data_IF_567609256308
#
_entry.id   IF_567609256308
#
_cell.length_a   1.000
_cell.length_b   1.000
_cell.length_c   1.000
_cell.angle_alpha   90.00
_cell.angle_beta   90.00
_cell.angle_gamma   90.00
#
_symmetry.space_group_name_H-M   'P 1'
#
loop_
_entity.id
_entity.type
_entity.pdbx_description
1 polymer ?
#
# COMPACT_ATOMS: atom_id res chain seq x y z
N UNK A 1 -22.01 12.99 2.63
CA UNK A 1 -20.91 13.73 2.98
C UNK A 1 -20.02 13.53 3.52
N UNK A 2 -18.65 13.35 3.32
CA UNK A 2 -17.67 12.87 3.93
C UNK A 2 -17.16 14.46 4.82
N UNK A 3 -17.06 14.07 5.90
CA UNK A 3 -16.36 15.14 7.10
C UNK A 3 -15.00 15.04 7.02
N UNK A 4 -14.24 13.73 7.12
CA UNK A 4 -12.68 13.26 7.34
C UNK A 4 -12.48 12.53 6.27
N UNK A 5 -10.99 12.53 5.93
CA UNK A 5 -10.11 11.70 5.22
C UNK A 5 -10.65 9.85 5.68
N UNK A 6 -10.79 9.35 6.53
CA UNK A 6 -11.06 8.22 7.38
C UNK A 6 -12.47 7.88 6.81
N UNK A 7 -13.38 8.77 6.81
CA UNK A 7 -14.80 8.64 5.86
C UNK A 7 -14.70 8.01 4.65
N UNK A 8 -13.68 8.87 4.21
CA UNK A 8 -13.34 8.59 2.02
C UNK A 8 -12.76 7.12 2.04
N UNK A 9 -11.84 6.90 3.12
CA UNK A 9 -11.35 5.55 2.96
C UNK A 9 -12.35 4.15 3.44
N UNK A 10 -13.29 4.26 4.17
CA UNK A 10 -14.02 3.47 5.05
C UNK A 10 -14.66 3.45 3.54
N UNK A 11 -15.58 4.57 3.06
CA UNK A 11 -16.18 4.59 2.07
C UNK A 11 -15.83 3.90 0.93
N UNK A 12 -14.60 3.81 0.26
CA UNK A 12 -13.69 2.99 -0.47
C UNK A 12 -13.58 1.61 0.07
N UNK A 13 -13.45 0.97 1.29
CA UNK A 13 -12.94 -0.10 1.58
C UNK A 13 -14.13 -0.79 1.66
N UNK A 14 -15.88 -0.48 1.97
CA UNK A 14 -16.61 -0.59 1.65
C UNK A 14 -17.33 -1.23 0.39
N UNK A 15 -16.87 -0.38 -0.16
CA UNK A 15 -17.20 -0.23 -1.83
C UNK A 15 -16.93 -1.44 -2.25
N UNK A 16 -15.37 -2.01 -2.26
CA UNK A 16 -14.49 -2.92 -2.46
C UNK A 16 -15.31 -4.66 -1.52
N UNK A 17 -15.23 -4.08 -0.37
CA UNK A 17 -16.04 -5.64 -0.07
C UNK A 17 -16.92 -5.90 -0.30
N UNK A 18 -17.92 -4.89 -0.79
CA UNK A 18 -19.20 -5.30 -1.27
C UNK A 18 -19.69 -5.73 -2.69
N UNK A 19 -18.00 -6.10 -3.08
CA UNK A 19 -17.63 -6.85 -4.59
C UNK A 19 -17.20 -7.89 -4.38
N UNK A 20 -17.20 -8.29 -3.67
CA UNK A 20 -16.39 -10.33 -2.48
C UNK A 20 -18.35 -10.81 -3.48
N UNK A 21 -17.45 -11.70 -4.51
CA UNK A 21 -18.34 -12.68 -5.21
C UNK A 21 -18.37 -14.03 -4.14
N UNK A 22 -19.25 -15.48 -4.59
CA UNK A 22 -19.56 -16.46 -3.53
C UNK A 22 -18.17 -17.01 -3.51
N UNK A 23 -17.13 -17.07 -3.98
CA UNK A 23 -15.78 -17.33 -3.88
C UNK A 23 -15.21 -16.94 -3.04
N UNK A 24 -15.31 -15.94 -2.34
CA UNK A 24 -14.98 -15.05 -1.09
C UNK A 24 -13.91 -14.32 -2.13
N UNK A 25 -13.82 -13.67 -3.41
CA UNK A 25 -12.43 -12.96 -4.01
C UNK A 25 -13.28 -11.83 -4.49
N UNK A 26 -12.33 -11.05 -4.80
CA UNK A 26 -13.29 -9.60 -5.67
C UNK A 26 -12.57 -9.60 -6.91
N UNK A 27 -13.70 -10.36 -7.64
CA UNK A 27 -13.28 -10.42 -8.90
C UNK A 27 -12.71 -8.74 -10.05
N UNK A 28 -11.78 -9.00 -10.66
CA UNK A 28 -10.98 -7.97 -11.60
C UNK A 28 -10.80 -8.69 -12.57
N UNK A 29 -10.76 -7.62 -13.96
CA UNK A 29 -10.67 -7.25 -15.30
C UNK A 29 -9.24 -6.49 -15.88
N UNK A 30 -8.20 -7.49 -15.60
CA UNK A 30 -7.36 -6.93 -16.20
C UNK A 30 -7.43 -5.99 -17.71
N UNK A 31 -7.05 -5.88 -18.43
CA UNK A 31 -6.47 -5.23 -19.68
C UNK A 31 -5.44 -6.00 -19.81
N UNK A 32 -5.18 -7.09 -21.11
CA UNK A 32 -4.11 -7.88 -21.50
C UNK A 32 -2.98 -6.63 -21.53
N UNK A 33 -1.67 -7.22 -21.25
CA UNK A 33 -0.69 -6.38 -21.71
C UNK A 33 -0.64 -5.96 -22.94
N UNK A 34 -1.18 -4.86 -23.40
CA UNK A 34 -1.00 -4.59 -24.78
C UNK A 34 0.45 -3.93 -25.22
N UNK A 35 1.13 -4.67 -26.28
CA UNK A 35 2.63 -4.75 -27.00
C UNK A 35 3.20 -3.77 -26.32
N UNK A 36 4.74 -4.11 -25.63
CA UNK A 36 5.75 -3.96 -25.70
C UNK A 36 6.43 -2.19 -26.06
N UNK A 37 6.45 -1.36 -25.41
CA UNK A 37 6.51 0.37 -26.23
C UNK A 37 7.46 1.36 -25.22
N UNK A 38 6.37 1.43 -24.38
CA UNK A 38 6.07 2.58 -23.13
C UNK A 38 6.23 2.15 -21.39
N UNK A 39 6.90 2.98 -20.99
CA UNK A 39 7.74 2.82 -19.44
C UNK A 39 6.02 2.81 -18.36
N UNK A 40 4.87 2.70 -19.23
CA UNK A 40 3.78 4.01 -18.62
C UNK A 40 2.47 2.96 -19.10
N UNK A 41 1.45 2.59 -18.15
CA UNK A 41 1.33 2.98 -16.57
C UNK A 41 0.62 1.42 -16.59
N UNK A 42 0.59 1.30 -14.73
CA UNK A 42 0.50 -0.18 -13.75
C UNK A 42 -1.01 -0.29 -14.49
N UNK A 43 -1.63 -1.59 -15.23
CA UNK A 43 -2.99 -1.42 -15.41
C UNK A 43 -3.64 -2.27 -14.15
N UNK A 44 -3.30 -2.33 -12.93
CA UNK A 44 -3.75 -2.74 -12.18
C UNK A 44 -4.36 -1.19 -11.29
N UNK A 45 -3.20 -0.36 -11.50
CA UNK A 45 -3.71 1.20 -10.73
C UNK A 45 -4.64 1.48 -11.69
N UNK A 46 -4.36 1.68 -12.90
CA UNK A 46 -5.61 2.13 -13.89
C UNK A 46 -7.21 1.64 -13.27
N UNK A 47 -7.23 0.34 -13.06
CA UNK A 47 -8.51 -0.37 -13.19
C UNK A 47 -8.84 0.00 -11.45
N UNK A 48 -8.11 0.49 -10.51
CA UNK A 48 -8.21 0.67 -8.97
C UNK A 48 -8.72 2.11 -9.39
N UNK A 49 -8.13 3.35 -10.30
CA UNK A 49 -8.70 4.49 -10.30
C UNK A 49 -10.02 4.39 -11.42
N UNK A 50 -10.40 3.75 -12.39
CA UNK A 50 -11.89 3.50 -12.87
C UNK A 50 -12.73 3.54 -11.92
N UNK A 51 -12.21 2.18 -11.28
CA UNK A 51 -13.48 1.72 -10.16
C UNK A 51 -13.95 2.76 -9.13
N UNK A 52 -13.13 3.39 -8.84
CA UNK A 52 -13.30 4.45 -8.00
C UNK A 52 -14.07 5.77 -8.57
N UNK A 53 -13.96 5.90 -9.64
CA UNK A 53 -14.25 7.15 -10.74
C UNK A 53 -15.90 6.73 -10.62
N UNK A 54 -15.85 5.70 -11.00
CA UNK A 54 -16.98 5.05 -11.34
C UNK A 54 -18.30 5.06 -10.25
N UNK A 55 -17.61 4.22 -8.90
CA UNK A 55 -18.23 4.15 -7.86
C UNK A 55 -18.37 5.57 -7.10
N UNK A 56 -17.91 6.61 -7.20
CA UNK A 56 -18.28 7.49 -6.09
C UNK A 56 -17.67 8.48 -7.47
N UNK A 57 -18.95 9.23 -7.53
CA UNK A 57 -18.76 10.88 -8.98
C UNK A 57 -18.84 11.79 -8.03
N UNK A 58 -19.36 11.97 -7.22
CA UNK A 58 -18.55 12.95 -6.09
C UNK A 58 -17.44 13.31 -5.84
N UNK A 59 -16.39 11.95 -5.90
CA UNK A 59 -14.94 12.33 -5.89
C UNK A 59 -14.35 12.64 -6.77
N UNK A 60 -13.39 13.80 -6.84
CA UNK A 60 -12.29 13.58 -8.14
C UNK A 60 -11.27 12.55 -7.85
N UNK A 61 -10.77 12.15 -8.57
CA UNK A 61 -10.11 10.73 -8.42
C UNK A 61 -9.14 10.93 -9.66
N UNK A 62 -7.75 11.33 -8.99
CA UNK A 62 -6.44 11.60 -10.31
C UNK A 62 -4.97 10.67 -10.01
N UNK A 63 -4.85 9.94 -10.78
CA UNK A 63 -3.33 9.54 -10.72
C UNK A 63 -2.57 10.28 -11.16
N UNK A 64 -1.15 10.12 -9.73
CA UNK A 64 -0.29 10.87 -10.16
C UNK A 64 0.99 11.13 -10.96
N UNK A 65 0.63 9.78 -12.26
CA UNK A 65 1.61 9.42 -13.18
C UNK A 65 2.92 9.25 -12.76
N UNK A 66 3.99 8.59 -14.01
CA UNK A 66 5.11 7.79 -13.11
C UNK A 66 6.09 8.42 -12.05
N UNK A 67 6.74 7.74 -11.46
CA UNK A 67 7.17 8.07 -10.58
C UNK A 67 7.04 9.02 -9.56
N UNK A 68 5.57 9.23 -8.91
CA UNK A 68 5.11 9.65 -8.52
C UNK A 68 4.14 9.25 -7.12
N UNK A 69 4.26 9.36 -6.11
CA UNK A 69 3.56 9.18 -5.07
C UNK A 69 2.79 9.85 -4.06
N UNK A 70 1.73 9.99 -3.97
CA UNK A 70 0.73 8.32 -4.01
C UNK A 70 0.56 7.85 -5.36
N UNK A 71 0.17 7.01 -5.74
CA UNK A 71 -0.56 6.71 -6.98
C UNK A 71 -1.40 7.10 -7.42
N UNK A 72 -2.53 7.65 -6.71
CA UNK A 72 -4.14 8.20 -6.81
C UNK A 72 -4.10 9.06 -5.94
N UNK A 73 -4.67 10.09 -6.09
CA UNK A 73 -4.86 11.64 -5.18
C UNK A 73 -6.93 11.39 -4.99
N UNK A 74 -7.11 11.39 -4.23
CA UNK A 74 -8.55 11.53 -4.04
C UNK A 74 -9.10 12.65 -3.56
N UNK A 75 -10.18 13.42 -4.27
CA UNK A 75 -10.60 14.63 -3.33
C UNK A 75 -11.81 14.66 -3.67
N UNK A 76 -12.53 14.85 -2.07
CA UNK A 76 -14.32 15.20 -2.25
C UNK A 76 -14.20 16.49 -2.90
N UNK A 77 -15.00 16.60 -4.08
CA UNK A 77 -15.23 18.10 -4.79
C UNK A 77 -16.69 18.98 -3.77
N UNK A 78 -16.51 18.94 -2.60
CA UNK A 78 -17.86 19.52 -1.71
C UNK A 78 -17.09 20.15 -0.61
N UNK A 79 -16.22 19.10 0.19
CA UNK A 79 -15.52 19.81 1.46
C UNK A 79 -14.78 20.06 1.00
N UNK A 80 -13.65 19.38 -0.14
CA UNK A 80 -12.34 19.63 -0.57
C UNK A 80 -11.28 18.67 0.05
N UNK A 81 -11.87 17.71 1.04
CA UNK A 81 -10.80 17.06 1.80
C UNK A 81 -10.29 16.11 0.91
N UNK A 82 -8.86 16.04 0.69
CA UNK A 82 -7.82 14.95 -0.55
C UNK A 82 -7.16 14.26 0.51
N UNK A 83 -6.95 13.05 -0.14
CA UNK A 83 -6.47 12.04 0.74
C UNK A 83 -5.62 11.18 -0.82
N UNK A 84 -4.38 11.01 -0.40
CA UNK A 84 -3.71 10.19 -0.76
C UNK A 84 -4.03 8.29 -1.05
N UNK A 85 -3.50 7.64 -2.07
CA UNK A 85 -3.77 6.24 -2.14
C UNK A 85 -2.74 5.65 -2.99
N UNK A 86 -1.44 4.86 -1.87
CA UNK A 86 -1.02 4.26 -2.62
C UNK A 86 -1.14 3.00 -2.93
N UNK A 87 -1.02 2.32 -4.30
CA UNK A 87 -1.61 0.54 -4.70
C UNK A 87 -0.30 -0.13 -4.54
N UNK A 88 -0.09 -1.48 -3.66
CA UNK A 88 0.85 -2.01 -3.63
C UNK A 88 0.01 -3.48 -3.74
N UNK A 89 0.82 -4.52 -5.65
CA UNK A 89 0.39 -5.55 -5.19
C UNK A 89 1.40 -6.57 -5.62
N UNK A 90 0.47 -7.72 -5.54
CA UNK A 90 1.46 -8.86 -5.53
C UNK A 90 0.29 -9.66 -6.17
N UNK A 91 1.09 -10.67 -7.23
CA UNK A 91 0.48 -11.87 -8.19
C UNK A 91 0.97 -13.29 -6.79
N UNK A 92 -0.10 -14.05 -6.86
CA UNK A 92 0.26 -15.45 -5.76
C UNK A 92 1.27 -16.08 -6.42
N UNK A 93 1.77 -17.08 -5.98
CA UNK A 93 2.64 -18.07 -6.31
C UNK A 93 1.81 -19.24 -6.89
N UNK A 94 1.96 -20.30 -7.41
CA UNK A 94 1.47 -21.59 -7.91
C UNK A 94 0.71 -22.04 -6.70
N UNK A 95 1.36 -21.96 -5.48
CA UNK A 95 0.91 -22.97 -4.05
C UNK A 95 -0.15 -21.49 -3.30
N UNK A 96 -0.62 -20.19 -3.76
CA UNK A 96 -1.08 -19.44 -3.24
C UNK A 96 -0.67 -18.51 -2.04
N UNK A 97 0.49 -18.92 -2.20
CA UNK A 97 1.48 -17.80 -1.36
C UNK A 97 1.80 -16.61 -1.94
N UNK A 98 2.28 -15.28 -1.36
CA UNK A 98 2.72 -14.02 -1.88
C UNK A 98 4.24 -14.71 -2.34
N UNK A 99 4.09 -13.60 -3.26
CA UNK A 99 5.56 -13.66 -4.55
C UNK A 99 7.21 -12.94 -3.75
N UNK A 100 6.19 -12.69 -2.68
CA UNK A 100 7.89 -11.51 -1.34
C UNK A 100 7.58 -12.64 -0.58
N UNK A 101 8.35 -12.55 0.39
CA UNK A 101 8.16 -12.64 2.02
C UNK A 101 8.15 -11.57 2.75
N UNK A 102 9.36 -11.65 3.70
CA UNK A 102 8.69 -10.65 4.83
C UNK A 102 8.63 -9.22 4.65
N UNK A 103 9.28 -8.36 3.30
CA UNK A 103 9.53 -7.73 3.13
C UNK A 103 9.16 -6.98 1.44
N UNK A 104 8.71 -5.98 1.43
CA UNK A 104 8.38 -5.53 -0.33
C UNK A 104 9.20 -4.55 -0.68
N UNK A 105 9.79 -4.45 -1.69
CA UNK A 105 10.53 -3.01 -2.28
C UNK A 105 9.22 -1.45 -2.58
N UNK A 106 9.42 -1.04 -1.76
CA UNK A 106 8.62 0.64 -1.56
C UNK A 106 10.09 1.65 -3.05
N UNK A 107 10.41 1.27 -3.66
CA UNK A 107 10.53 2.00 -4.80
C UNK A 107 10.61 3.53 -4.94
N UNK A 108 11.98 4.49 -4.59
CA UNK A 108 11.80 5.99 -4.97
C UNK A 108 10.93 6.79 -3.85
N UNK A 109 10.10 6.57 -3.39
CA UNK A 109 9.34 6.84 -2.18
C UNK A 109 9.18 5.89 -0.60
N UNK A 110 9.14 6.71 0.56
CA UNK A 110 9.16 5.35 1.94
C UNK A 110 7.49 5.71 2.38
N UNK A 111 6.73 4.08 2.44
CA UNK A 111 6.06 4.37 3.43
C UNK A 111 5.54 5.75 4.57
N UNK A 112 4.81 6.14 4.24
CA UNK A 112 3.83 6.87 5.07
C UNK A 112 2.62 7.15 5.11
N UNK A 113 2.12 7.64 6.47
CA UNK A 113 0.76 8.14 6.46
C UNK A 113 0.45 9.54 6.14
N UNK A 114 1.29 10.05 5.60
CA UNK A 114 1.29 11.35 5.45
C UNK A 114 2.05 11.39 3.77
N UNK A 115 1.75 12.43 2.76
CA UNK A 115 2.36 12.20 1.30
C UNK A 115 2.38 14.26 0.86
N UNK A 116 3.51 14.22 0.90
CA UNK A 116 3.70 15.64 0.24
C UNK A 116 3.27 15.75 -1.40
N UNK A 117 2.64 16.26 -1.75
CA UNK A 117 1.75 16.54 -3.03
C UNK A 117 2.23 17.98 -3.41
N UNK A 118 1.73 18.52 -4.88
CA UNK A 118 1.93 19.96 -5.61
C UNK A 118 0.60 20.21 -5.63
N UNK A 119 -0.49 21.16 -5.29
CA UNK A 119 -1.35 21.56 -5.69
C UNK A 119 -1.18 22.95 -6.51
N UNK A 120 -1.29 22.96 -8.00
CA UNK A 120 -0.79 24.31 -8.57
C UNK A 120 0.58 24.66 -8.01
N UNK A 121 1.37 25.41 -7.36
CA UNK A 121 2.64 25.95 -7.57
C UNK A 121 3.19 26.09 -5.61
N UNK A 122 1.81 25.49 -5.80
CA UNK A 122 2.20 25.01 -4.07
C UNK A 122 2.31 23.64 -3.71
N UNK A 123 2.82 23.29 -2.40
CA UNK A 123 2.98 22.03 -1.99
C UNK A 123 2.22 21.80 -0.57
N UNK A 124 1.89 20.75 -0.31
CA UNK A 124 0.57 20.21 0.28
C UNK A 124 0.87 18.86 0.95
N UNK A 125 0.69 18.95 2.18
CA UNK A 125 0.77 17.49 3.02
C UNK A 125 -0.37 17.29 3.32
N UNK A 126 -0.89 15.90 2.53
CA UNK A 126 -1.98 15.16 2.77
C UNK A 126 -2.13 14.00 3.59
N UNK A 127 -3.10 13.10 3.87
CA UNK A 127 -3.23 11.69 4.68
C UNK A 127 -3.14 10.72 3.52
N UNK A 128 -2.62 9.58 3.63
CA UNK A 128 -1.85 8.64 2.72
C UNK A 128 -2.48 7.36 3.78
N UNK A 129 -3.16 6.50 2.68
CA UNK A 129 -3.63 5.24 2.36
C UNK A 129 -2.70 4.38 1.81
N UNK A 130 -2.59 3.04 2.06
CA UNK A 130 -1.82 2.06 1.07
C UNK A 130 -3.30 0.53 1.11
N UNK A 131 -3.14 0.76 -0.34
CA UNK A 131 -4.16 -0.22 -0.86
C UNK A 131 -3.26 -1.61 -1.41
N UNK A 132 -3.04 -2.93 -0.06
CA UNK A 132 -2.50 -4.14 -0.60
C UNK A 132 -4.09 -4.89 -1.27
N UNK A 133 -3.18 -5.32 -2.61
CA UNK A 133 -3.76 -6.55 -3.08
C UNK A 133 -3.01 -7.48 -3.44
N UNK A 134 -3.03 -8.86 -2.92
CA UNK A 134 -2.47 -10.25 -3.22
C UNK A 134 -4.02 -10.87 -4.78
N UNK A 135 -3.03 -10.65 -5.92
CA UNK A 135 -3.82 -11.25 -6.89
C UNK A 135 -3.83 -12.56 -7.09
N UNK A 136 -5.09 -13.32 -7.38
CA UNK A 136 -4.86 -14.68 -7.68
C UNK A 136 -3.33 -15.01 -9.23
N UNK A 137 -3.11 -16.32 -8.72
CA UNK A 137 -1.94 -16.47 -9.96
C UNK A 137 -2.25 -15.96 -11.40
N UNK A 138 -3.59 -16.04 -11.77
CA UNK A 138 -4.21 -15.85 -12.85
C UNK A 138 -4.32 -14.24 -12.98
N UNK A 139 -4.03 -13.60 -11.91
CA UNK A 139 -4.44 -12.26 -11.70
C UNK A 139 -6.04 -11.77 -12.55
N UNK A 140 -6.91 -13.08 -12.24
CA UNK A 140 -8.34 -12.47 -12.12
C UNK A 140 -9.00 -12.14 -11.10
N UNK A 141 -8.74 -12.13 -10.05
CA UNK A 141 -9.65 -11.86 -8.62
C UNK A 141 -8.25 -11.40 -7.78
N UNK A 142 -8.76 -10.18 -6.76
CA UNK A 142 -8.39 -10.09 -5.44
C UNK A 142 -8.57 -10.76 -4.66
N UNK A 143 -7.51 -11.91 -4.01
CA UNK A 143 -7.59 -12.63 -3.01
C UNK A 143 -7.50 -12.33 -1.55
N UNK A 144 -6.35 -10.94 -1.31
CA UNK A 144 -6.52 -10.48 -0.58
C UNK A 144 -6.58 -9.03 -0.95
N UNK A 145 -7.23 -8.01 0.32
CA UNK A 145 -7.36 -6.85 0.09
C UNK A 145 -7.26 -6.21 1.52
N UNK A 146 -6.37 -5.40 1.39
CA UNK A 146 -5.74 -4.76 2.26
C UNK A 146 -5.88 -3.05 2.35
N UNK A 147 -6.77 -2.30 3.01
CA UNK A 147 -6.74 -0.75 2.86
C UNK A 147 -6.31 -0.26 4.11
N UNK A 148 -4.85 -0.08 4.24
CA UNK A 148 -4.20 0.55 5.59
C UNK A 148 -3.92 2.06 6.00
N UNK A 149 -3.85 2.53 6.74
CA UNK A 149 -3.39 3.70 6.85
C UNK A 149 -1.94 3.69 7.10
N UNK A 150 -1.43 4.52 6.39
CA UNK A 150 -0.02 4.88 5.89
C UNK A 150 0.93 4.40 7.25
N UNK A 151 0.67 5.57 8.35
CA UNK A 151 2.06 5.35 9.41
C UNK A 151 1.97 3.73 10.12
N UNK A 152 1.03 3.06 9.68
CA UNK A 152 0.76 1.60 10.51
C UNK A 152 2.25 1.31 9.66
N UNK A 153 2.65 1.03 8.77
CA UNK A 153 3.51 0.94 8.15
C UNK A 153 5.07 1.78 8.67
N UNK A 154 4.97 3.20 8.62
CA UNK A 154 5.82 3.94 8.86
C UNK A 154 5.51 5.27 8.60
N UNK A 155 5.49 5.82 10.40
CA UNK A 155 4.80 7.14 10.70
C UNK A 155 6.35 8.48 10.82
N UNK A 156 7.43 8.07 10.13
CA UNK A 156 8.03 9.24 10.12
C UNK A 156 8.12 9.71 8.65
N UNK A 157 7.78 11.16 9.08
CA UNK A 157 7.33 11.57 7.32
C UNK A 157 8.18 12.36 6.90
N UNK A 158 9.17 13.29 8.05
CA UNK A 158 10.66 13.63 7.95
C UNK A 158 11.31 12.97 6.91
N UNK A 159 11.39 11.62 7.21
CA UNK A 159 12.30 10.43 6.85
C UNK A 159 11.97 10.83 5.01
N UNK A 160 10.38 10.23 5.17
CA UNK A 160 9.69 10.47 3.77
C UNK A 160 9.97 11.42 2.89
N UNK A 161 10.10 12.89 3.53
CA UNK A 161 10.25 14.33 2.84
C UNK A 161 11.95 13.92 1.95
N UNK A 162 12.87 13.49 3.13
CA UNK A 162 13.88 13.24 2.45
C UNK A 162 14.49 12.42 1.29
N UNK A 163 13.78 11.12 1.54
CA UNK A 163 13.91 9.71 0.85
C UNK A 163 13.16 11.06 -1.23
N UNK A 164 12.26 11.65 -1.00
CA UNK A 164 11.70 12.25 -2.34
C UNK A 164 12.82 12.79 -2.76
N UNK A 165 13.67 13.66 -1.88
CA UNK A 165 14.57 14.52 -2.70
C UNK A 165 15.60 13.77 -3.08
N UNK A 166 16.24 12.90 -2.17
CA UNK A 166 17.48 11.98 -1.98
C UNK A 166 17.76 11.33 -3.94
N UNK A 167 16.85 11.06 -4.63
CA UNK A 167 17.43 10.45 -5.92
C UNK A 167 18.05 11.55 -6.66
N UNK A 168 18.98 11.07 -7.42
CA UNK A 168 19.96 11.63 -8.13
C UNK A 168 19.99 10.97 -9.82
N UNK A 169 20.00 11.88 -10.46
CA UNK A 169 20.28 11.17 -12.20
C UNK A 169 21.35 11.95 -12.49
N UNK A 170 22.50 10.89 -13.13
CA UNK A 170 23.98 11.35 -14.21
C UNK A 170 23.57 10.81 -15.60
N UNK A 171 23.55 11.78 -16.38
CA UNK A 171 23.62 11.97 -17.50
C UNK A 171 25.05 11.42 -18.52
N UNK A 172 25.22 11.42 -19.26
CA UNK A 172 26.96 11.26 -19.98
C UNK A 172 28.15 9.54 -19.82
N UNK A 173 27.01 8.72 -19.62
CA UNK A 173 27.75 7.76 -18.84
C UNK A 173 27.98 6.78 -19.21
N UNK A 174 29.21 6.25 -19.30
CA UNK A 174 29.91 5.19 -20.12
C UNK A 174 30.93 5.85 -21.55
N UNK A 175 31.94 4.77 -22.05
CA UNK A 175 32.19 5.41 -22.98
C UNK A 175 32.33 6.21 -24.08
N UNK A 176 30.47 6.23 -24.66
CA UNK A 176 30.20 6.58 -25.77
C UNK A 176 29.36 8.01 -25.42
N UNK A 177 29.28 7.78 -23.98
CA UNK A 177 28.28 9.21 -23.43
C UNK A 177 26.78 9.05 -23.91
N UNK A 178 26.06 8.02 -23.73
CA UNK A 178 24.53 7.86 -23.87
C UNK A 178 23.91 7.16 -23.01
N UNK A 179 25.00 6.90 -21.98
CA UNK A 179 24.26 6.67 -20.84
C UNK A 179 23.89 7.40 -19.59
N UNK A 180 22.65 6.81 -19.35
CA UNK A 180 22.53 7.88 -17.84
C UNK A 180 22.60 6.90 -16.17
N UNK A 181 23.15 7.25 -15.16
CA UNK A 181 22.79 6.21 -13.77
C UNK A 181 22.13 6.66 -13.20
N UNK A 182 21.36 6.33 -12.49
CA UNK A 182 20.25 6.84 -11.67
C UNK A 182 20.35 6.20 -10.33
N UNK A 183 20.86 7.00 -9.34
CA UNK A 183 20.97 6.89 -8.23
C UNK A 183 19.80 7.23 -7.12
N UNK A 184 19.21 5.70 -7.24
CA UNK A 184 17.82 5.90 -6.61
C UNK A 184 18.15 4.91 -5.49
N UNK A 185 17.44 5.65 -3.79
CA UNK A 185 17.36 4.84 -2.85
C UNK A 185 16.16 3.56 -3.10
N UNK A 186 16.63 2.20 -2.94
CA UNK A 186 15.29 1.36 -2.68
C UNK A 186 15.58 0.83 -1.45
N UNK A 187 13.69 1.49 -0.87
CA UNK A 187 13.83 1.30 0.82
C UNK A 187 12.82 -0.57 0.48
N UNK A 188 13.11 -1.16 1.75
CA UNK A 188 12.23 -2.26 2.15
C UNK A 188 11.88 -2.22 3.20
N UNK A 189 10.58 -2.16 3.31
CA UNK A 189 9.56 -2.53 4.30
C UNK A 189 8.83 -3.38 4.69
N UNK A 190 7.95 -3.86 5.73
CA UNK A 190 7.10 -5.09 5.73
C UNK A 190 5.94 -5.50 4.95
N UNK A 191 5.53 -6.22 4.64
CA UNK A 191 4.79 -6.55 3.46
C UNK A 191 3.52 -7.26 4.35
N UNK A 192 2.49 -6.22 4.16
CA UNK A 192 1.15 -6.80 5.00
C UNK A 192 0.69 -8.01 4.08
N UNK A 193 0.96 -8.10 2.69
CA UNK A 193 0.37 -9.43 2.49
C UNK A 193 0.96 -10.55 2.33
N UNK A 194 1.94 -11.17 2.98
CA UNK A 194 2.81 -11.91 3.60
C UNK A 194 1.75 -13.06 4.12
N UNK A 195 1.69 -14.37 3.23
CA UNK A 195 0.93 -15.40 3.65
C UNK A 195 1.22 -15.82 5.02
N UNK A 196 2.21 -15.57 5.93
CA UNK A 196 2.04 -15.72 7.00
C UNK A 196 1.53 -15.09 8.40
N UNK A 197 1.15 -13.75 8.05
CA UNK A 197 0.45 -12.80 8.42
C UNK A 197 -1.09 -13.20 8.71
N UNK A 198 -1.80 -14.38 9.48
CA UNK A 198 -3.19 -15.15 9.32
C UNK A 198 -3.84 -13.83 9.36
N UNK A 199 -3.54 -12.70 10.26
CA UNK A 199 -5.06 -11.64 10.32
C UNK A 199 -5.37 -10.84 9.18
N UNK A 200 -4.50 -11.35 7.97
CA UNK A 200 -4.47 -10.60 6.58
C UNK A 200 -4.85 -11.39 5.89
N UNK A 201 -4.06 -12.75 5.49
CA UNK A 201 -3.44 -13.21 4.59
C UNK A 201 -5.02 -14.01 4.27
N UNK A 202 -5.83 -13.71 2.61
CA UNK A 202 -7.21 -14.24 2.27
C UNK A 202 -8.20 -13.41 2.46
N UNK A 203 -7.88 -12.49 3.34
CA UNK A 203 -9.23 -11.34 3.64
C UNK A 203 -8.87 -10.00 3.39
N UNK A 204 -10.62 -9.61 3.45
CA UNK A 204 -10.53 -8.28 2.55
C UNK A 204 -10.76 -7.19 4.12
N UNK A 205 -9.62 -6.25 4.74
CA UNK A 205 -9.73 -5.58 5.61
C UNK A 205 -9.55 -4.10 5.85
N UNK A 206 -9.96 -3.64 6.38
CA UNK A 206 -9.71 -2.40 6.84
C UNK A 206 -8.88 -1.79 8.27
N UNK A 207 -7.45 -1.09 8.13
CA UNK A 207 -6.73 -1.00 9.01
C UNK A 207 -6.60 0.53 9.41
N UNK A 208 -6.59 1.02 10.63
CA UNK A 208 -6.74 2.38 10.93
C UNK A 208 -6.11 2.21 12.25
N UNK A 209 -6.79 3.92 12.87
CA UNK A 209 -5.89 3.96 14.05
C UNK A 209 -7.09 3.70 14.81
N UNK A 210 -7.05 3.25 16.45
CA UNK A 210 -7.91 2.37 17.22
C UNK A 210 -8.79 4.10 17.02
N UNK A 211 -8.44 4.72 17.48
CA UNK A 211 -8.95 6.55 18.03
C UNK A 211 -10.04 6.77 16.67
N UNK A 212 -9.50 6.36 15.51
CA UNK A 212 -9.98 6.43 14.45
C UNK A 212 -11.33 5.59 13.83
N UNK A 213 -11.08 4.58 14.41
CA UNK A 213 -12.23 3.74 14.66
C UNK A 213 -13.17 4.23 15.23
N UNK A 214 -12.78 4.19 16.15
CA UNK A 214 -14.18 4.88 17.21
C UNK A 214 -14.83 6.12 16.83
N UNK A 215 -14.17 7.09 16.29
CA UNK A 215 -14.81 8.09 15.69
C UNK A 215 -15.80 7.78 14.62
N UNK A 216 -15.36 6.64 13.90
CA UNK A 216 -15.94 6.41 12.83
C UNK A 216 -16.87 5.57 13.36
N UNK A 217 -17.38 5.09 14.27
CA UNK A 217 -18.07 4.08 15.14
C UNK A 217 -17.60 2.73 14.32
N UNK A 218 -17.04 2.39 14.21
CA UNK A 218 -16.45 1.07 13.49
C UNK A 218 -15.88 -0.12 14.39
N UNK A 219 -15.58 0.39 15.54
CA UNK A 219 -14.72 -0.47 16.36
C UNK A 219 -15.28 -1.81 16.62
N UNK A 220 -16.99 -1.89 16.90
CA UNK A 220 -17.32 -3.12 16.89
C UNK A 220 -16.95 -4.34 15.87
N UNK A 221 -16.65 -3.83 14.74
CA UNK A 221 -16.21 -4.65 13.94
C UNK A 221 -14.93 -5.34 13.38
N UNK A 222 -13.99 -4.47 14.28
CA UNK A 222 -12.52 -5.13 14.94
C UNK A 222 -12.61 -6.41 15.21
N UNK A 223 -11.91 -6.72 14.52
CA UNK A 223 -11.18 -8.78 14.33
C UNK A 223 -10.14 -8.71 15.51
N UNK A 224 -9.71 -7.85 15.65
CA UNK A 224 -7.83 -7.68 16.13
C UNK A 224 -7.66 -5.95 16.38
N UNK A 225 -6.92 -6.09 17.52
CA UNK A 225 -6.31 -5.16 17.99
C UNK A 225 -4.74 -5.14 17.89
N UNK A 226 -3.87 -4.12 17.17
CA UNK A 226 -2.75 -4.51 16.82
C UNK A 226 -2.15 -3.33 17.49
N UNK A 227 -0.92 -3.62 18.17
CA UNK A 227 0.39 -3.17 19.51
C UNK A 227 1.29 -2.67 18.78
N UNK A 228 1.57 -1.63 18.51
CA UNK A 228 3.11 -1.70 17.20
C UNK A 228 3.79 -0.01 18.39
N UNK A 229 4.87 -1.16 18.76
CA UNK A 229 5.74 -0.23 19.23
C UNK A 229 7.19 0.55 18.16
N UNK A 230 7.45 1.49 18.18
CA UNK A 230 8.86 2.50 17.83
C UNK A 230 10.21 1.79 18.55
N UNK A 231 11.14 2.62 18.19
CA UNK A 231 12.24 2.44 18.32
C UNK A 231 12.50 3.24 20.22
N UNK A 232 11.28 4.12 20.26
CA UNK A 232 11.57 4.89 21.67
C UNK A 232 10.67 4.36 22.59
N UNK A 233 10.38 2.88 22.19
CA UNK A 233 9.20 2.13 22.58
C UNK A 233 7.65 2.91 22.98
N UNK A 234 6.99 4.30 22.39
CA UNK A 234 5.79 4.34 22.10
C UNK A 234 4.94 3.27 21.72
N UNK A 235 3.52 3.34 22.29
CA UNK A 235 3.12 2.31 21.44
C UNK A 235 1.74 3.27 20.81
N UNK A 236 1.31 2.43 19.48
CA UNK A 236 0.23 2.66 18.66
C UNK A 236 -0.53 1.73 18.51
N UNK A 237 -1.95 2.14 18.48
CA UNK A 237 -3.06 0.81 18.57
C UNK A 237 -3.61 1.20 17.25
N UNK A 238 -4.45 0.24 16.81
CA UNK A 238 -4.77 0.28 15.58
C UNK A 238 -5.72 -1.29 15.53
N UNK A 239 -6.78 -1.02 14.82
CA UNK A 239 -7.89 -1.66 15.00
C UNK A 239 -7.91 -2.39 13.30
N UNK A 240 -7.80 -3.85 13.23
CA UNK A 240 -8.12 -4.37 11.95
C UNK A 240 -9.79 -4.72 11.82
N UNK A 241 -10.70 -4.10 10.99
CA UNK A 241 -11.70 -3.76 10.89
C UNK A 241 -12.08 -4.81 9.53
N UNK A 242 -13.01 -6.19 9.92
CA UNK A 242 -13.72 -6.53 9.16
C UNK A 242 -15.35 -6.69 9.04
N UNK A 243 -15.83 -6.00 7.84
CA UNK A 243 -17.00 -5.95 7.91
C UNK A 243 -18.06 -7.68 7.92
N UNK A 244 -17.34 -8.24 7.56
CA UNK A 244 -17.83 -9.86 7.49
C UNK A 244 -17.74 -10.14 8.72
N UNK A 245 -17.11 -9.53 10.21
CA UNK A 245 -17.09 -10.09 11.42
C UNK A 245 -18.81 -10.82 12.04
N UNK A 246 -18.69 -11.91 11.94
CA UNK A 246 -19.66 -12.97 12.45
C UNK A 246 -20.19 -12.41 13.91
N UNK A 247 -19.85 -12.15 14.85
CA UNK A 247 -20.37 -12.32 16.11
C UNK A 247 -19.81 -10.94 16.55
N UNK A 248 -20.31 -9.57 16.55
CA UNK A 248 -19.55 -8.37 16.98
C UNK A 248 -19.52 -8.42 18.30
N UNK A 249 -20.14 -9.46 19.22
CA UNK A 249 -19.70 -9.36 20.42
C UNK A 249 -18.53 -9.65 21.11
N UNK A 250 -17.56 -10.52 19.94
CA UNK A 250 -16.73 -11.52 20.76
C UNK A 250 -15.44 -10.37 20.40
N UNK A 251 -14.68 -10.05 21.64
CA UNK A 251 -14.01 -9.02 21.53
C UNK A 251 -12.47 -9.01 20.70
N UNK A 252 -11.62 -8.29 20.16
CA UNK A 252 -10.49 -8.11 19.22
C UNK A 252 -9.47 -9.34 19.75
N UNK A 253 -8.73 -9.51 19.37
CA UNK A 253 -7.74 -10.28 19.40
C UNK A 253 -6.65 -9.40 19.21
N UNK A 254 -5.27 -9.33 20.46
CA UNK A 254 -4.39 -8.40 20.81
C UNK A 254 -3.19 -8.87 20.10
N UNK A 255 -2.72 -8.23 19.02
CA UNK A 255 -1.08 -8.78 18.62
C UNK A 255 -0.16 -7.26 18.56
N UNK A 256 0.79 -7.87 19.50
CA UNK A 256 2.80 -7.51 19.62
C UNK A 256 2.84 -7.51 18.49
N UNK A 257 3.49 -6.66 18.20
CA UNK A 257 4.36 -6.45 17.04
C UNK A 257 4.41 -7.53 15.90
N UNK A 258 3.56 -7.06 15.36
CA UNK A 258 3.07 -7.80 13.78
C UNK A 258 3.98 -8.11 12.88
N UNK A 259 5.25 -7.00 12.96
CA UNK A 259 6.26 -7.50 11.90
C UNK A 259 7.83 -7.60 12.68
N UNK A 260 7.54 -8.01 13.84
CA UNK A 260 8.73 -8.48 14.74
C UNK A 260 10.01 -9.12 13.79
N UNK A 261 9.27 -10.41 13.26
CA UNK A 261 10.73 -10.55 12.19
C UNK A 261 11.65 -9.77 11.16
N UNK A 262 10.85 -8.92 10.81
CA UNK A 262 11.26 -7.58 10.15
C UNK A 262 12.55 -6.81 10.98
N UNK A 263 12.31 -6.43 12.51
CA UNK A 263 13.15 -6.33 13.04
C UNK A 263 14.46 -7.12 13.31
N UNK A 264 14.47 -8.23 13.74
CA UNK A 264 15.48 -9.40 13.50
C UNK A 264 16.02 -9.38 12.59
N UNK A 265 16.19 -8.64 11.00
CA UNK A 265 17.16 -8.93 10.03
C UNK A 265 18.25 -8.42 10.31
N UNK A 266 19.52 -8.85 9.52
CA UNK A 266 20.59 -8.87 9.93
C UNK A 266 21.27 -8.45 8.21
N UNK A 267 22.20 -7.18 8.22
CA UNK A 267 22.54 -6.52 6.72
C UNK A 267 23.17 -7.47 6.20
N UNK A 268 23.22 -8.06 4.90
CA UNK A 268 23.87 -9.19 3.91
C UNK A 268 25.25 -7.83 3.26
N UNK A 269 26.39 -8.24 3.41
CA UNK A 269 27.28 -7.64 2.78
C UNK A 269 27.35 -8.86 1.45
N UNK A 270 27.43 -7.70 -0.48
CA UNK A 270 27.84 -7.80 -1.03
C UNK A 270 29.22 -8.43 -0.92
N UNK A 271 29.11 -10.16 -1.52
CA UNK A 271 30.47 -10.50 -1.74
C UNK A 271 30.80 -11.07 -3.11
N UNK A 272 31.87 -11.41 -3.55
CA UNK A 272 32.45 -11.66 -4.77
C UNK A 272 31.61 -12.78 -5.29
N UNK A 273 31.15 -13.81 -4.17
CA UNK A 273 30.20 -14.85 -5.16
C UNK A 273 28.82 -14.53 -5.45
N UNK A 274 28.83 -13.62 -5.79
CA UNK A 274 27.46 -13.34 -6.25
C UNK A 274 28.11 -12.96 -7.96
N UNK A 275 29.14 -13.40 -8.20
CA UNK A 275 29.24 -13.38 -10.01
C UNK A 275 29.30 -14.70 -10.46
N UNK A 276 29.07 -14.80 -11.82
CA UNK A 276 28.73 -16.47 -12.22
C UNK A 276 29.94 -16.44 -12.76
N UNK A 277 30.04 -18.35 -11.82
CA UNK A 277 31.30 -18.72 -11.69
C UNK A 277 30.98 -19.97 -13.33
N UNK A 278 32.40 -19.52 -13.97
CA UNK A 278 32.30 -20.49 -15.02
C UNK A 278 33.75 -21.61 -14.59
N UNK A 279 32.98 -22.85 -14.93
CA UNK A 279 33.75 -23.93 -14.66
C UNK A 279 34.80 -24.11 -15.81
N UNK A 280 36.29 -24.03 -15.65
CA UNK A 280 37.20 -23.91 -17.24
C UNK A 280 36.89 -25.54 -17.31
#
# INVERSE_FOLDING_TARGET
MYHNEHQVMKAIYDNFYGQINDNGVIPIDLRAPSLVGTVQDDPFDCLIEQKLQQAFPELEVVRSGKLTTPDIIIRDKRTGIIVGLEVKKLIQKPNGTDSRGLTMDYNSCLPCGTALIKMGNAMADIPCYYMYALLSNDSSSIVTFILMHGDFINYDFNLYKKAKVANQTEYNHGPYGEGSVRHRAMYTYPNPLNYKLKCFYTRKVFVAKKFDCENLQISHLATEEVSRYDIYENNFLYNIIDNGKPDQSVEPVLIEDIFADCKARVAKIRTSVSMPVLIK
#
